data_IF_570228943958
#
_entry.id   IF_570228943958
#
_cell.length_a   1.000
_cell.length_b   1.000
_cell.length_c   1.000
_cell.angle_alpha   90.00
_cell.angle_beta   90.00
_cell.angle_gamma   90.00
#
_symmetry.space_group_name_H-M   'P 1'
#
loop_
_entity.id
_entity.type
_entity.pdbx_description
1 polymer ?
#
# COMPACT_ATOMS: atom_id res chain seq x y z
N UNK A 1 21.32 6.24 -7.67
CA UNK A 1 21.62 7.58 -8.60
C UNK A 1 20.50 8.37 -8.30
N UNK A 2 19.15 8.35 -8.60
CA UNK A 2 18.70 9.17 -9.35
C UNK A 2 17.42 10.17 -7.83
N UNK A 3 17.18 9.20 -7.07
CA UNK A 3 16.87 10.27 -5.49
C UNK A 3 18.07 10.86 -5.25
N UNK A 4 19.68 10.60 -5.13
CA UNK A 4 20.82 11.33 -4.67
C UNK A 4 21.31 12.69 -5.33
N UNK A 5 20.63 12.67 -6.79
CA UNK A 5 20.69 14.51 -7.81
C UNK A 5 19.49 15.19 -7.33
N UNK A 6 18.46 14.78 -7.29
CA UNK A 6 17.01 14.87 -6.59
C UNK A 6 17.88 15.96 -5.47
N UNK A 7 17.48 15.13 -4.40
CA UNK A 7 18.01 15.56 -3.23
C UNK A 7 19.10 16.63 -3.05
N UNK A 8 20.64 16.23 -3.64
CA UNK A 8 21.54 17.45 -3.62
C UNK A 8 20.72 18.70 -4.76
N UNK A 9 19.85 18.68 -5.57
CA UNK A 9 19.54 19.66 -6.15
C UNK A 9 18.58 20.69 -5.36
N UNK A 10 17.44 19.63 -4.14
CA UNK A 10 16.37 20.46 -3.78
C UNK A 10 17.41 20.92 -2.72
N UNK A 11 18.26 20.70 -1.72
CA UNK A 11 18.90 21.20 -0.36
C UNK A 11 20.06 22.58 -0.40
N UNK A 12 20.21 22.06 -2.08
CA UNK A 12 21.30 23.35 -3.01
C UNK A 12 22.48 22.99 -2.17
N UNK A 13 22.85 21.82 -2.57
CA UNK A 13 24.37 21.46 -1.59
C UNK A 13 25.47 22.28 -2.30
N UNK A 14 25.59 22.61 -3.42
CA UNK A 14 26.68 23.26 -4.32
C UNK A 14 26.83 24.72 -3.42
N UNK A 15 26.07 25.18 -2.98
CA UNK A 15 26.30 26.44 -2.32
C UNK A 15 26.19 26.62 -0.81
N UNK A 16 25.71 25.03 -0.68
CA UNK A 16 25.64 24.83 1.25
C UNK A 16 27.08 24.37 1.80
N UNK A 17 27.26 23.58 1.06
CA UNK A 17 28.72 22.74 1.32
C UNK A 17 29.96 23.30 0.88
N UNK A 18 30.84 23.34 1.51
CA UNK A 18 31.05 22.73 2.80
C UNK A 18 30.54 23.90 4.32
N UNK A 19 30.72 22.84 5.42
CA UNK A 19 30.40 23.79 6.69
C UNK A 19 30.68 25.61 6.22
N UNK A 20 29.48 26.56 6.81
CA UNK A 20 29.98 27.78 6.34
C UNK A 20 29.68 29.02 8.27
N UNK A 21 31.11 29.29 8.15
CA UNK A 21 30.58 30.21 9.22
C UNK A 21 29.44 31.73 8.93
N UNK A 22 28.86 31.68 10.26
CA UNK A 22 27.61 32.87 9.94
C UNK A 22 27.91 34.03 11.01
N UNK A 23 29.10 34.41 11.55
CA UNK A 23 29.11 35.08 12.48
C UNK A 23 28.34 34.43 13.70
N UNK A 24 28.83 35.48 15.08
CA UNK A 24 28.45 35.31 16.49
C UNK A 24 27.90 34.03 17.17
N UNK A 25 29.22 33.01 16.93
CA UNK A 25 29.29 31.65 17.31
C UNK A 25 28.46 30.43 16.44
N UNK A 26 27.78 30.97 14.98
CA UNK A 26 26.73 30.33 14.74
C UNK A 26 27.83 29.61 13.00
N UNK A 27 27.66 28.19 13.09
CA UNK A 27 28.04 27.85 11.94
C UNK A 27 26.88 26.66 11.37
N UNK A 28 26.93 26.48 9.75
CA UNK A 28 25.54 26.44 8.87
C UNK A 28 26.40 25.26 8.07
N UNK A 29 25.88 23.80 7.64
CA UNK A 29 26.28 22.97 7.41
C UNK A 29 25.44 21.71 6.59
N UNK A 30 25.32 21.30 5.54
CA UNK A 30 24.53 20.44 5.04
C UNK A 30 24.79 18.77 5.55
N UNK A 31 24.36 17.74 5.15
CA UNK A 31 24.81 16.31 5.67
C UNK A 31 23.54 16.10 4.53
N UNK A 32 24.05 14.81 4.17
CA UNK A 32 23.09 13.72 3.15
C UNK A 32 23.30 12.29 3.94
N UNK A 33 22.10 11.47 4.00
CA UNK A 33 22.53 10.33 4.36
C UNK A 33 21.51 9.00 3.13
N UNK A 34 21.85 8.13 3.04
CA UNK A 34 20.79 6.93 2.08
C UNK A 34 20.74 6.19 2.98
N UNK A 35 19.61 5.31 2.82
CA UNK A 35 19.18 4.37 3.64
C UNK A 35 17.86 3.45 2.35
N UNK A 36 18.01 1.83 3.08
CA UNK A 36 17.56 1.07 1.80
C UNK A 36 16.71 0.27 3.19
N UNK A 37 15.74 -0.19 2.90
CA UNK A 37 15.36 -1.42 3.31
C UNK A 37 14.43 -2.25 2.58
N UNK A 38 14.17 -3.68 3.03
CA UNK A 38 13.24 -4.68 2.09
C UNK A 38 12.07 -4.44 2.50
N UNK A 39 10.95 -4.90 2.05
CA UNK A 39 9.58 -4.59 2.04
C UNK A 39 9.23 -6.35 2.31
N UNK A 40 8.83 -6.65 3.60
CA UNK A 40 8.91 -7.79 4.14
C UNK A 40 9.77 -8.82 4.41
N UNK A 41 9.98 -9.40 4.94
CA UNK A 41 11.11 -10.90 5.22
C UNK A 41 10.88 -11.92 4.18
N UNK A 42 11.86 -12.23 3.37
CA UNK A 42 12.50 -13.08 2.11
C UNK A 42 11.74 -14.33 2.58
N UNK A 43 10.42 -15.03 2.08
CA UNK A 43 10.33 -16.49 2.14
C UNK A 43 9.36 -16.83 3.86
N UNK A 44 9.37 -15.97 4.70
CA UNK A 44 8.97 -15.81 5.75
C UNK A 44 7.74 -15.27 6.20
N UNK A 45 7.47 -13.85 5.78
CA UNK A 45 6.02 -13.50 5.89
C UNK A 45 5.02 -13.96 5.01
N UNK A 46 3.97 -13.61 5.30
CA UNK A 46 2.56 -14.29 5.33
C UNK A 46 1.59 -13.27 5.03
N UNK A 47 1.09 -12.83 4.01
CA UNK A 47 -0.59 -12.42 3.95
C UNK A 47 -1.20 -12.85 3.39
N UNK A 48 -2.86 -12.73 3.65
CA UNK A 48 -3.90 -13.29 3.43
C UNK A 48 -5.15 -12.57 3.31
N UNK A 49 -5.91 -12.62 2.25
CA UNK A 49 -7.14 -11.94 1.99
C UNK A 49 -8.26 -13.02 1.72
N UNK A 50 -9.70 -12.18 2.05
CA UNK A 50 -10.72 -13.54 2.21
C UNK A 50 -11.70 -12.16 1.19
N UNK A 51 -12.16 -12.52 -0.34
CA UNK A 51 -12.68 -11.39 -0.81
C UNK A 51 -14.30 -12.27 -1.21
N UNK A 52 -15.47 -11.38 -0.94
CA UNK A 52 -17.10 -12.28 -1.17
C UNK A 52 -17.89 -11.04 -2.03
N UNK A 53 -18.58 -11.41 -2.75
CA UNK A 53 -19.69 -10.54 -3.56
C UNK A 53 -20.57 -10.92 -2.90
N UNK A 54 -21.54 -10.27 -1.99
CA UNK A 54 -22.48 -10.13 -0.77
C UNK A 54 -23.98 -9.81 -2.02
N UNK A 55 -24.94 -10.51 -1.32
CA UNK A 55 -26.03 -10.48 -2.08
C UNK A 55 -26.90 -9.30 -3.19
N UNK A 56 -26.56 -7.56 -2.59
CA UNK A 56 -26.64 -6.51 -3.03
C UNK A 56 -25.70 -5.97 -3.92
N UNK A 57 -24.90 -6.85 -4.34
CA UNK A 57 -24.18 -6.33 -5.29
C UNK A 57 -22.69 -5.51 -4.79
N UNK A 58 -22.41 -5.51 -3.43
CA UNK A 58 -21.60 -5.09 -2.99
C UNK A 58 -20.31 -6.10 -2.28
N UNK A 59 -19.09 -5.65 -2.19
CA UNK A 59 -17.98 -6.76 -1.70
C UNK A 59 -17.18 -6.54 -0.63
N UNK A 60 -17.26 -7.84 0.40
CA UNK A 60 -16.19 -7.30 1.90
C UNK A 60 -15.37 -8.03 1.33
N UNK A 61 -13.88 -6.93 2.29
CA UNK A 61 -12.87 -7.58 1.33
C UNK A 61 -12.27 -8.06 3.46
N UNK A 62 -12.43 -9.30 3.89
CA UNK A 62 -11.59 -9.51 5.42
C UNK A 62 -9.98 -9.76 5.14
N UNK A 63 -9.16 -8.73 5.20
CA UNK A 63 -7.57 -9.17 6.11
C UNK A 63 -7.35 -9.28 7.25
N UNK A 64 -6.27 -10.02 7.48
CA UNK A 64 -5.51 -9.95 8.86
C UNK A 64 -4.40 -8.56 9.03
N UNK A 65 -4.46 -8.56 8.13
CA UNK A 65 -3.38 -6.44 7.93
C UNK A 65 -4.33 -6.03 9.42
N UNK A 66 -3.25 -5.31 10.35
CA UNK A 66 -4.01 -4.38 11.42
C UNK A 66 -3.50 -3.25 10.57
N UNK A 67 -4.40 -2.17 10.24
CA UNK A 67 -4.23 -0.38 10.34
C UNK A 67 -4.18 0.28 11.53
N UNK A 68 -2.90 0.36 11.53
CA UNK A 68 -1.82 0.81 12.69
C UNK A 68 -1.94 2.05 12.38
N UNK A 69 -2.38 3.29 11.14
CA UNK A 69 -1.86 4.40 10.81
C UNK A 69 -1.54 4.32 9.59
N UNK A 70 -1.49 3.33 9.05
CA UNK A 70 -0.63 3.53 7.57
C UNK A 70 -1.42 3.68 6.41
N UNK A 71 -2.84 3.57 6.86
CA UNK A 71 -3.91 3.54 5.61
C UNK A 71 -4.02 2.26 4.61
N UNK A 72 -3.67 0.87 5.36
CA UNK A 72 -3.45 -0.35 4.47
C UNK A 72 -5.13 -0.94 4.41
N UNK A 73 -5.88 -1.04 5.25
CA UNK A 73 -7.61 -0.61 4.99
C UNK A 73 -7.84 -0.09 3.69
N UNK A 74 -7.78 0.98 3.33
CA UNK A 74 -7.48 1.59 2.28
C UNK A 74 -7.12 1.09 0.99
N UNK A 75 -5.93 1.19 1.17
CA UNK A 75 -4.45 1.00 0.00
C UNK A 75 -5.32 -0.79 -0.36
N UNK A 76 -5.55 -1.53 0.41
CA UNK A 76 -5.77 -3.12 0.00
C UNK A 76 -6.84 -3.23 -0.78
N UNK A 77 -8.15 -2.23 0.02
CA UNK A 77 -9.09 -1.92 -0.55
C UNK A 77 -9.50 -1.56 -2.52
N UNK A 78 -8.30 -0.73 -2.34
CA UNK A 78 -7.90 0.14 -3.93
C UNK A 78 -7.68 -0.92 -4.78
N UNK A 79 -6.27 -2.04 -3.99
CA UNK A 79 -6.08 -3.01 -5.01
C UNK A 79 -7.40 -4.30 -5.36
N UNK A 80 -7.88 -4.20 -4.41
CA UNK A 80 -9.15 -5.11 -4.76
C UNK A 80 -10.19 -4.30 -5.98
N UNK A 81 -10.59 -2.97 -5.62
CA UNK A 81 -11.09 -2.46 -7.07
C UNK A 81 -10.65 -2.15 -7.79
N UNK A 82 -9.52 -1.82 -8.12
CA UNK A 82 -8.56 -1.56 -9.71
C UNK A 82 -8.96 -3.17 -10.29
N UNK A 83 -8.85 -4.07 -9.40
CA UNK A 83 -8.95 -5.84 -9.92
C UNK A 83 -10.58 -6.06 -10.49
N UNK A 84 -11.67 -5.42 -9.53
CA UNK A 84 -12.63 -5.79 -9.97
C UNK A 84 -13.44 -4.69 -10.89
N UNK A 85 -12.70 -3.57 -11.15
CA UNK A 85 -13.13 -2.55 -11.84
C UNK A 85 -14.80 -2.01 -11.16
N UNK A 86 -14.26 -1.34 -10.06
CA UNK A 86 -15.63 -0.84 -9.08
C UNK A 86 -15.15 0.12 -8.33
N UNK A 87 -15.69 0.97 -8.11
CA UNK A 87 -15.68 1.80 -7.62
C UNK A 87 -15.33 1.67 -5.84
N UNK A 88 -14.10 2.57 -5.12
CA UNK A 88 -13.90 1.88 -3.51
C UNK A 88 -14.85 2.09 -2.87
N UNK A 89 -15.86 3.12 -3.05
CA UNK A 89 -17.22 2.67 -1.93
C UNK A 89 -18.09 1.37 -1.83
N UNK A 90 -17.79 0.46 -2.81
CA UNK A 90 -18.42 -0.73 -3.31
C UNK A 90 -17.86 -1.46 -2.54
N UNK A 91 -16.59 -1.55 -1.56
CA UNK A 91 -15.69 -2.58 -1.00
C UNK A 91 -16.17 -1.91 0.46
N UNK A 92 -16.29 -3.07 1.50
CA UNK A 92 -16.30 -2.72 2.40
C UNK A 92 -15.15 -3.22 2.98
N UNK A 93 -14.53 -3.07 4.27
CA UNK A 93 -12.93 -3.76 4.67
C UNK A 93 -13.38 -3.79 6.07
N UNK A 94 -13.01 -5.28 6.31
CA UNK A 94 -13.38 -5.74 7.70
C UNK A 94 -11.72 -6.63 7.93
N UNK A 95 -11.01 -5.74 8.84
CA UNK A 95 -9.28 -6.07 9.42
C UNK A 95 -9.58 -6.23 10.73
N UNK A 96 -8.23 -6.98 10.88
CA UNK A 96 -7.67 -7.65 12.12
C UNK A 96 -8.47 -8.13 13.41
N UNK A 97 -9.73 -8.53 12.96
CA UNK A 97 -10.37 -9.34 13.81
C UNK A 97 -9.97 -10.47 13.63
N UNK A 98 -9.36 -11.37 14.63
CA UNK A 98 -8.59 -12.55 14.83
C UNK A 98 -9.56 -13.55 14.83
N UNK A 99 -10.84 -13.53 15.42
CA UNK A 99 -12.22 -14.57 15.21
C UNK A 99 -12.41 -15.07 13.58
N UNK A 100 -12.11 -13.92 12.62
CA UNK A 100 -13.15 -14.43 11.31
C UNK A 100 -11.95 -13.75 10.49
N UNK A 101 -10.94 -12.73 10.48
CA UNK A 101 -9.86 -12.59 9.47
C UNK A 101 -8.90 -13.84 9.06
N UNK A 102 -8.84 -13.66 7.76
CA UNK A 102 -7.35 -14.63 7.51
C UNK A 102 -6.43 -14.45 8.48
N UNK A 103 -5.46 -15.28 7.78
CA UNK A 103 -4.31 -15.15 8.60
C UNK A 103 -3.69 -14.18 8.22
N UNK A 104 -2.60 -13.65 8.82
CA UNK A 104 -1.25 -12.56 8.16
C UNK A 104 -0.45 -12.64 9.85
N UNK A 105 0.95 -12.46 8.66
CA UNK A 105 2.22 -12.64 10.19
C UNK A 105 2.38 -10.94 10.52
N UNK A 106 2.08 -10.24 10.06
CA UNK A 106 1.75 -9.08 11.04
C UNK A 106 2.21 -8.07 10.06
N UNK A 107 1.61 -6.84 10.34
CA UNK A 107 2.57 -5.55 9.68
C UNK A 107 3.89 -4.95 9.79
N UNK A 108 4.90 -6.12 10.55
CA UNK A 108 6.30 -5.58 10.66
C UNK A 108 7.17 -5.57 9.46
N UNK A 109 8.85 -5.21 9.34
CA UNK A 109 9.25 -5.08 8.40
C UNK A 109 8.76 -4.50 6.56
N UNK A 110 7.63 -3.89 6.98
CA UNK A 110 7.14 -3.02 5.70
C UNK A 110 6.11 -3.71 5.14
N UNK A 111 5.84 -4.91 5.28
CA UNK A 111 5.13 -6.19 4.37
C UNK A 111 4.10 -5.99 3.47
N UNK A 112 3.13 -5.26 4.81
CA UNK A 112 1.55 -5.44 4.33
C UNK A 112 1.30 -4.65 3.10
N UNK A 113 2.05 -3.68 2.49
CA UNK A 113 1.11 -3.67 0.67
C UNK A 113 1.77 -4.36 0.20
N UNK A 114 2.96 -5.06 0.14
CA UNK A 114 4.20 -5.57 -0.67
C UNK A 114 3.47 -7.48 -0.68
N UNK A 115 2.83 -8.12 0.49
CA UNK A 115 2.69 -8.95 0.83
C UNK A 115 1.28 -9.13 0.34
N UNK A 116 0.26 -8.74 2.04
CA UNK A 116 -0.56 -8.76 1.31
C UNK A 116 -1.89 -8.46 0.56
N UNK A 117 -1.56 -7.01 0.13
CA UNK A 117 -1.70 -6.16 -1.36
C UNK A 117 -1.42 -7.64 -2.55
N UNK A 118 -0.65 -8.38 -2.10
CA UNK A 118 -0.22 -9.30 -3.40
C UNK A 118 -1.52 -10.33 -3.11
N UNK A 119 -1.57 -11.03 -2.02
CA UNK A 119 -2.93 -11.63 -1.67
C UNK A 119 -4.33 -11.15 -2.08
N UNK A 120 -4.31 -9.88 -1.99
CA UNK A 120 -5.59 -9.47 -1.98
C UNK A 120 -5.79 -9.41 -3.59
N UNK A 121 -5.15 -8.84 -4.63
CA UNK A 121 -4.83 -8.90 -5.71
C UNK A 121 -5.49 -10.51 -6.44
N UNK A 122 -4.14 -11.38 -6.34
CA UNK A 122 -4.85 -12.85 -6.13
C UNK A 122 -6.38 -13.35 -6.09
N UNK A 123 -6.67 -12.53 -4.74
CA UNK A 123 -8.11 -12.93 -4.07
C UNK A 123 -9.33 -12.43 -5.46
N UNK A 124 -9.04 -11.09 -5.79
CA UNK A 124 -10.22 -10.49 -6.38
C UNK A 124 -10.10 -10.85 -7.86
N UNK A 125 -8.73 -11.13 -8.36
CA UNK A 125 -8.61 -11.83 -9.61
C UNK A 125 -9.43 -13.49 -9.83
N UNK A 126 -9.14 -14.37 -8.43
CA UNK A 126 -9.94 -15.32 -8.37
C UNK A 126 -11.62 -14.76 -8.64
N UNK A 127 -11.88 -13.88 -7.90
CA UNK A 127 -13.49 -13.84 -7.33
C UNK A 127 -14.12 -13.16 -8.98
N UNK A 128 -13.49 -12.44 -9.45
CA UNK A 128 -13.40 -12.09 -10.95
C UNK A 128 -13.81 -13.03 -11.87
N UNK A 129 -13.22 -14.16 -11.99
CA UNK A 129 -13.32 -15.39 -12.51
C UNK A 129 -14.20 -15.92 -12.02
N UNK A 130 -14.74 -15.91 -10.84
CA UNK A 130 -16.11 -16.67 -10.32
C UNK A 130 -17.29 -15.49 -10.95
N UNK A 131 -17.03 -14.74 -11.02
CA UNK A 131 -18.24 -13.85 -11.47
C UNK A 131 -18.43 -13.99 -13.07
N UNK A 132 -17.26 -13.64 -13.67
CA UNK A 132 -17.29 -14.27 -15.10
C UNK A 132 -17.88 -15.72 -15.33
N UNK A 133 -17.69 -16.80 -14.78
CA UNK A 133 -17.92 -17.62 -14.77
C UNK A 133 -19.43 -18.69 -14.58
N UNK A 134 -19.85 -17.76 -13.48
CA UNK A 134 -21.17 -17.53 -12.94
C UNK A 134 -22.16 -17.04 -14.24
N UNK A 135 -21.65 -15.49 -15.04
CA UNK A 135 -22.38 -14.94 -15.36
C UNK A 135 -22.41 -15.42 -16.97
N UNK A 136 -21.66 -16.07 -17.32
CA UNK A 136 -21.29 -17.11 -18.59
C UNK A 136 -22.58 -18.26 -18.76
N UNK A 137 -22.48 -18.72 -17.43
CA UNK A 137 -23.53 -20.13 -17.41
C UNK A 137 -24.66 -18.67 -17.39
N UNK A 138 -25.01 -18.03 -16.68
CA UNK A 138 -26.66 -17.27 -16.50
C UNK A 138 -26.35 -16.85 -18.48
N UNK A 139 -25.59 -16.39 -19.51
CA UNK A 139 -25.94 -16.24 -20.66
C UNK A 139 -26.15 -16.84 -21.86
N UNK A 140 -25.87 -18.61 -21.18
CA UNK A 140 -25.88 -20.02 -21.78
C UNK A 140 -24.57 -19.76 -23.29
N UNK A 141 -23.52 -19.31 -22.65
CA UNK A 141 -22.15 -19.38 -23.53
C UNK A 141 -20.61 -19.63 -22.53
N UNK A 142 -19.72 -19.64 -22.99
CA UNK A 142 -18.53 -19.96 -22.33
C UNK A 142 -18.04 -18.63 -21.79
N UNK A 143 -17.10 -19.19 -20.46
CA UNK A 143 -16.29 -18.22 -19.94
C UNK A 143 -15.21 -17.40 -20.92
N UNK A 144 -15.11 -17.78 -21.96
CA UNK A 144 -13.86 -17.01 -22.98
C UNK A 144 -14.37 -15.75 -24.04
N UNK A 145 -15.84 -15.94 -23.79
CA UNK A 145 -16.99 -15.36 -24.59
C UNK A 145 -17.28 -14.00 -23.89
N UNK A 146 -17.28 -14.02 -22.85
CA UNK A 146 -17.83 -12.75 -21.65
C UNK A 146 -16.68 -12.27 -21.40
N UNK A 147 -16.90 -10.77 -20.93
CA UNK A 147 -16.10 -10.08 -20.13
C UNK A 147 -16.93 -9.51 -19.08
N UNK A 148 -16.22 -9.03 -18.24
CA UNK A 148 -16.53 -8.09 -17.44
C UNK A 148 -16.61 -6.45 -17.10
N UNK A 149 -17.19 -6.07 -16.60
CA UNK A 149 -17.02 -4.16 -16.77
C UNK A 149 -16.52 -3.52 -15.07
N UNK A 150 -17.17 -4.68 -13.94
CA UNK A 150 -17.64 -4.01 -12.42
C UNK A 150 -19.07 -4.07 -12.50
N UNK A 151 -19.75 -3.94 -13.17
CA UNK A 151 -21.14 -3.89 -13.19
C UNK A 151 -22.10 -4.63 -13.71
N UNK A 152 -21.38 -5.13 -15.34
CA UNK A 152 -22.23 -6.17 -16.19
C UNK A 152 -21.15 -7.24 -16.45
N UNK A 153 -21.59 -8.58 -16.63
CA UNK A 153 -21.13 -9.41 -17.32
C UNK A 153 -21.62 -9.62 -18.84
N UNK A 154 -21.12 -9.18 -19.71
CA UNK A 154 -21.48 -9.25 -21.22
C UNK A 154 -21.01 -10.17 -21.68
N UNK A 155 -21.73 -10.47 -23.13
CA UNK A 155 -21.09 -11.20 -24.11
C UNK A 155 -20.08 -10.64 -24.97
N UNK A 156 -19.01 -10.88 -25.10
CA UNK A 156 -17.80 -9.91 -25.95
C UNK A 156 -18.35 -9.53 -26.98
N UNK A 157 -18.71 -10.35 -28.28
CA UNK A 157 -19.47 -10.59 -29.29
C UNK A 157 -20.93 -9.57 -29.62
N UNK A 158 -21.25 -9.31 -28.61
CA UNK A 158 -23.06 -8.77 -28.34
C UNK A 158 -23.37 -8.41 -26.51
N UNK A 159 -22.45 -6.58 -26.54
CA UNK A 159 -22.59 -6.24 -25.38
C UNK A 159 -24.09 -6.41 -25.02
N UNK A 160 -25.32 -6.12 -25.55
CA UNK A 160 -26.63 -6.07 -25.08
C UNK A 160 -27.00 -7.22 -24.10
N UNK A 161 -26.33 -8.71 -24.72
CA UNK A 161 -26.80 -9.91 -23.87
C UNK A 161 -25.91 -9.61 -22.65
N UNK A 162 -25.99 -9.08 -21.39
CA UNK A 162 -25.77 -8.87 -20.67
C UNK A 162 -26.57 -9.47 -18.96
N UNK A 163 -25.40 -9.86 -17.90
CA UNK A 163 -26.43 -9.34 -16.61
C UNK A 163 -25.36 -8.89 -15.60
N UNK A 164 -26.51 -7.97 -14.94
CA UNK A 164 -25.72 -7.17 -14.28
C UNK A 164 -24.83 -7.98 -12.79
N UNK A 165 -24.47 -7.40 -12.56
CA UNK A 165 -23.32 -8.11 -10.84
C UNK A 165 -24.68 -8.13 -9.92
N UNK A 166 -25.76 -7.73 -9.67
CA UNK A 166 -26.72 -7.74 -8.62
C UNK A 166 -27.01 -9.25 -8.82
N UNK A 167 -27.76 -9.18 -10.64
CA UNK A 167 -28.35 -10.73 -10.85
C UNK A 167 -27.61 -11.78 -10.87
N UNK A 168 -26.23 -11.63 -10.74
CA UNK A 168 -24.77 -13.10 -10.35
C UNK A 168 -25.13 -13.09 -9.11
N UNK A 169 -25.20 -12.00 -8.27
CA UNK A 169 -25.15 -11.85 -6.63
C UNK A 169 -26.30 -12.50 -6.08
N UNK A 170 -27.52 -12.25 -6.90
CA UNK A 170 -28.85 -13.59 -6.22
C UNK A 170 -28.66 -14.44 -6.58
N UNK A 171 -28.15 -14.43 -8.18
CA UNK A 171 -28.60 -16.62 -8.84
C UNK A 171 -27.32 -16.67 -7.55
N UNK A 172 -26.33 -16.41 -7.79
CA UNK A 172 -25.13 -17.56 -7.00
C UNK A 172 -25.78 -17.97 -5.57
N UNK A 173 -26.36 -17.24 -4.84
CA UNK A 173 -26.78 -17.48 -3.73
C UNK A 173 -28.54 -17.97 -3.07
N UNK A 174 -28.96 -17.40 -4.26
CA UNK A 174 -30.54 -18.12 -4.48
C UNK A 174 -31.35 -19.41 -5.46
N UNK A 175 -30.30 -19.43 -6.66
CA UNK A 175 -30.48 -20.03 -7.02
C UNK A 175 -29.38 -21.21 -7.08
N UNK A 176 -28.08 -20.32 -7.53
CA UNK A 176 -26.89 -21.77 -7.27
C UNK A 176 -26.47 -22.13 -6.38
N UNK A 177 -26.89 -21.43 -5.18
CA UNK A 177 -26.55 -21.89 -3.75
C UNK A 177 -24.84 -22.21 -3.87
N UNK A 178 -24.22 -21.09 -4.57
CA UNK A 178 -22.51 -21.17 -4.06
C UNK A 178 -21.96 -19.97 -3.98
N UNK A 179 -22.05 -19.73 -3.00
CA UNK A 179 -21.06 -18.45 -2.20
C UNK A 179 -19.98 -17.95 -3.46
N UNK A 180 -19.87 -16.56 -3.69
CA UNK A 180 -19.03 -16.09 -4.82
C UNK A 180 -17.81 -15.41 -3.82
N UNK A 181 -17.15 -15.70 -3.25
CA UNK A 181 -15.89 -15.88 -2.57
C UNK A 181 -14.52 -16.64 -2.97
N UNK A 182 -13.67 -15.57 -2.54
CA UNK A 182 -12.40 -16.27 -2.46
C UNK A 182 -11.39 -15.98 -1.85
N UNK A 183 -10.82 -16.93 -1.09
CA UNK A 183 -9.22 -16.39 0.14
C UNK A 183 -8.07 -17.00 -0.71
N UNK A 184 -7.06 -16.33 -0.59
CA UNK A 184 -5.88 -16.23 -1.18
C UNK A 184 -4.91 -15.90 -0.37
N UNK A 185 -3.76 -16.60 0.09
CA UNK A 185 -2.27 -16.26 0.63
C UNK A 185 -1.49 -16.06 -0.17
N UNK A 186 -0.25 -15.25 0.21
CA UNK A 186 0.94 -14.60 -0.57
C UNK A 186 2.24 -15.25 0.61
N UNK A 187 3.22 -15.69 0.13
CA UNK A 187 4.20 -15.31 0.94
C UNK A 187 5.69 -14.95 -0.41
N UNK A 188 6.06 -14.24 0.02
CA UNK A 188 7.26 -13.60 -1.16
C UNK A 188 8.20 -14.41 -1.08
N UNK A 189 9.12 -14.89 -2.07
CA UNK A 189 10.79 -15.59 -2.04
C UNK A 189 11.63 -14.17 -2.20
N UNK A 190 11.08 -12.80 -2.46
CA UNK A 190 11.78 -11.24 -2.68
C UNK A 190 11.00 -10.80 -1.83
N UNK A 191 12.18 -9.58 -1.32
CA UNK A 191 11.78 -8.31 -0.14
C UNK A 191 12.50 -7.01 -1.00
N UNK A 192 11.80 -7.04 -1.85
CA UNK A 192 12.21 -5.35 -3.26
C UNK A 192 12.65 -4.75 -2.00
N UNK A 193 13.51 -3.75 -2.06
CA UNK A 193 13.92 -2.81 -1.11
C UNK A 193 13.42 -1.00 -1.76
N UNK A 194 12.39 -0.24 -1.23
CA UNK A 194 12.56 0.96 -1.42
C UNK A 194 13.91 1.43 -1.32
N UNK A 195 13.92 2.65 -1.18
CA UNK A 195 15.34 3.63 -1.57
C UNK A 195 14.92 5.00 -1.01
N UNK A 196 15.82 5.49 -0.20
CA UNK A 196 15.40 6.96 0.53
C UNK A 196 16.82 7.41 -0.03
N UNK A 197 16.77 8.83 0.08
CA UNK A 197 18.02 10.04 0.00
C UNK A 197 17.17 10.65 0.88
N UNK A 198 17.92 11.47 2.08
CA UNK A 198 17.51 12.59 2.76
C UNK A 198 19.04 13.45 3.46
N UNK A 199 18.70 14.88 3.15
CA UNK A 199 19.62 15.77 3.21
C UNK A 199 18.83 16.72 4.40
N UNK A 200 20.04 17.27 5.04
CA UNK A 200 19.33 18.02 6.77
C UNK A 200 20.44 19.31 5.94
N UNK A 201 19.85 20.74 6.45
CA UNK A 201 20.80 21.61 6.71
C UNK A 201 20.58 21.70 8.41
N UNK A 202 21.52 22.38 9.04
CA UNK A 202 21.85 22.79 10.70
C UNK A 202 22.16 23.78 10.60
N UNK A 203 22.26 24.62 11.64
CA UNK A 203 22.92 25.58 12.36
C UNK A 203 22.84 25.19 14.02
N UNK A 204 24.48 25.54 14.39
CA UNK A 204 25.36 24.69 15.50
C UNK A 204 25.59 26.36 16.12
N UNK A 205 25.43 26.34 17.32
CA UNK A 205 26.04 27.76 17.94
C UNK A 205 27.11 26.83 19.00
N UNK A 206 28.43 27.16 18.52
CA UNK A 206 29.65 26.85 18.84
C UNK A 206 29.89 26.90 20.45
N UNK A 207 29.36 27.84 21.01
CA UNK A 207 29.08 28.02 21.99
C UNK A 207 28.50 27.17 22.99
N UNK A 208 27.27 27.45 22.91
CA UNK A 208 26.36 26.33 23.67
C UNK A 208 26.45 24.96 23.40
N UNK A 209 26.25 24.50 22.00
CA UNK A 209 26.22 23.06 21.58
C UNK A 209 25.22 23.28 20.99
N UNK A 210 23.90 24.07 21.25
CA UNK A 210 22.46 24.40 20.64
C UNK A 210 22.48 23.67 18.92
N UNK A 211 21.97 22.62 18.63
CA UNK A 211 21.81 22.59 17.11
C UNK A 211 20.24 22.91 16.59
N UNK A 212 20.22 23.31 15.61
CA UNK A 212 18.87 23.91 15.11
C UNK A 212 19.08 23.29 13.78
N UNK A 213 17.29 22.43 13.17
CA UNK A 213 17.44 21.95 11.81
C UNK A 213 16.87 22.98 11.35
N UNK A 214 17.54 23.20 10.37
CA UNK A 214 16.86 24.25 9.38
C UNK A 214 16.05 24.32 7.95
N UNK A 215 16.02 22.78 7.10
CA UNK A 215 15.54 22.33 6.30
C UNK A 215 16.34 21.11 6.40
N UNK A 216 15.12 20.32 5.52
CA UNK A 216 15.44 18.73 5.67
C UNK A 216 14.62 18.24 4.17
N UNK A 217 15.47 17.84 2.80
CA UNK A 217 14.67 17.32 1.93
C UNK A 217 15.06 15.77 1.66
N UNK A 218 14.42 15.40 1.35
CA UNK A 218 14.23 13.75 1.08
C UNK A 218 13.36 13.57 -0.45
N UNK A 219 14.18 11.94 -0.97
CA UNK A 219 13.65 11.79 -2.28
C UNK A 219 13.40 10.22 -1.85
N UNK A 220 12.35 9.79 -1.86
CA UNK A 220 11.70 7.89 -1.89
C UNK A 220 11.56 7.15 -3.15
N UNK A 221 12.13 6.35 -3.09
CA UNK A 221 12.08 5.55 -4.48
C UNK A 221 11.38 3.96 -3.89
N UNK A 222 10.18 4.01 -3.98
CA UNK A 222 9.15 2.75 -3.72
C UNK A 222 8.11 2.38 -4.84
N UNK A 223 8.55 2.50 -5.70
CA UNK A 223 8.39 2.04 -7.15
C UNK A 223 7.34 2.51 -7.39
N UNK A 224 5.61 1.82 -7.73
CA UNK A 224 4.20 2.72 -8.05
C UNK A 224 3.73 3.11 -6.80
N UNK A 225 3.32 3.88 -6.56
CA UNK A 225 2.32 4.15 -5.26
C UNK A 225 0.98 3.87 -5.46
N UNK A 226 0.83 3.03 -4.38
CA UNK A 226 -1.47 2.60 -4.87
C UNK A 226 -1.57 3.87 -4.32
N UNK A 227 -1.81 4.64 -3.18
CA UNK A 227 -2.07 5.61 -3.18
C UNK A 227 -1.13 6.63 -2.47
N UNK A 228 -1.04 7.74 -3.64
CA UNK A 228 0.40 9.09 -3.19
C UNK A 228 -0.13 9.51 -2.02
N UNK A 229 -0.49 9.97 -1.38
CA UNK A 229 -1.18 10.93 -0.55
C UNK A 229 -0.81 10.02 0.89
N UNK A 230 -1.31 8.37 0.87
CA UNK A 230 -0.79 7.63 1.92
C UNK A 230 0.84 7.31 1.92
N UNK A 231 1.25 7.13 0.59
CA UNK A 231 2.77 7.25 0.82
C UNK A 231 3.53 8.14 1.72
N UNK A 232 2.90 9.59 0.82
CA UNK A 232 3.95 10.88 1.32
C UNK A 232 3.44 10.57 2.63
N UNK A 233 2.83 10.47 3.19
CA UNK A 233 2.33 10.75 4.89
C UNK A 233 3.08 9.65 5.49
N UNK A 234 3.52 8.77 5.43
CA UNK A 234 4.20 7.44 5.59
C UNK A 234 5.49 7.77 5.77
N UNK A 235 6.29 8.05 4.31
CA UNK A 235 7.34 9.02 4.33
C UNK A 235 7.81 10.15 5.12
N UNK A 236 6.69 10.90 5.27
CA UNK A 236 6.90 12.22 6.38
C UNK A 236 7.13 12.16 7.60
N UNK A 237 6.37 11.01 8.30
CA UNK A 237 6.24 10.30 9.73
C UNK A 237 7.03 9.72 10.17
N UNK A 238 8.29 8.66 8.85
CA UNK A 238 9.10 7.95 9.45
C UNK A 238 10.29 8.75 9.41
N UNK A 239 10.68 9.91 8.29
CA UNK A 239 11.81 11.21 8.56
C UNK A 239 11.59 11.80 10.14
N UNK A 240 10.50 12.45 10.22
CA UNK A 240 10.05 12.77 11.71
C UNK A 240 10.41 11.95 13.13
N UNK A 241 10.15 11.06 12.20
CA UNK A 241 10.84 9.88 13.95
C UNK A 241 11.95 9.59 13.72
N UNK A 242 12.89 9.81 12.65
CA UNK A 242 14.56 10.19 12.45
C UNK A 242 14.75 11.41 13.14
N UNK A 243 14.19 12.72 13.17
CA UNK A 243 14.64 13.71 13.50
C UNK A 243 14.44 13.89 15.17
N UNK A 244 13.41 13.33 15.21
CA UNK A 244 13.21 12.99 16.56
C UNK A 244 13.92 12.37 17.53
N UNK A 245 14.49 11.28 17.11
CA UNK A 245 15.69 10.21 17.67
C UNK A 245 16.90 11.04 17.89
N UNK A 246 16.95 11.83 16.22
CA UNK A 246 18.79 12.55 16.59
C UNK A 246 18.71 13.88 17.52
N UNK A 247 17.91 14.79 17.76
CA UNK A 247 17.91 15.71 18.44
C UNK A 247 16.69 16.02 19.97
N UNK A 248 15.91 15.15 20.14
CA UNK A 248 15.37 15.10 20.93
C UNK A 248 15.12 14.25 22.04
N UNK A 249 15.12 13.08 21.43
CA UNK A 249 14.69 11.76 22.21
C UNK A 249 15.67 11.06 22.95
N UNK A 250 15.02 10.75 24.01
CA UNK A 250 16.56 9.60 25.31
C UNK A 250 16.40 9.06 25.58
N UNK A 251 16.47 7.11 25.06
CA UNK A 251 16.00 6.10 26.27
C UNK A 251 16.97 6.18 27.63
N UNK A 252 16.60 6.17 28.79
CA UNK A 252 17.15 5.89 29.89
C UNK A 252 16.29 4.21 30.27
N UNK A 253 17.64 3.84 31.03
CA UNK A 253 17.66 2.71 31.99
C UNK A 253 17.80 2.67 33.36
N UNK A 254 16.77 2.38 33.91
CA UNK A 254 17.00 1.82 35.07
C UNK A 254 18.17 1.16 35.87
#
# INVERSE_FOLDING_TARGET
DRCLVKVRDMIDWEHKYPARDMGNSKVRAVGMGMAMQGSGISGMDVGSATLKLNDDGFYTLMIGAADMGTGCDTTLAQIAAEVLDCPLDNITVFGADTDTSPYDSGSYASSTTYVTGKATEKCAMKLRGQICKLGAELLECTEDEVEFDGKDVFKSKDPTQKKSLSEIAYASQFGHMVPLEATETHTSPLSPPPFMVGAAEVEVDTETGEVKLLEFDACVDCGTPINPNLTRVQAEGGLLQGIGMTLTENITYD
#
